data_IF_201914423314
#
_entry.id   IF_201914423314
#
_cell.length_a   1.000
_cell.length_b   1.000
_cell.length_c   1.000
_cell.angle_alpha   90.00
_cell.angle_beta   90.00
_cell.angle_gamma   90.00
#
_symmetry.space_group_name_H-M   'P 1'
#
loop_
_entity.id
_entity.type
_entity.pdbx_description
1 polymer ?
#
# COMPACT_ATOMS: atom_id res chain seq x y z
N UNK A 1 57.03 11.42 14.06
CA UNK A 1 56.25 12.44 12.66
C UNK A 1 54.95 12.54 13.16
N UNK A 2 54.62 13.70 13.99
CA UNK A 2 53.04 14.28 14.19
C UNK A 2 52.40 14.05 12.97
N UNK A 3 50.99 13.98 13.37
CA UNK A 3 50.33 13.94 11.83
C UNK A 3 49.62 15.64 11.73
N UNK A 4 50.12 16.10 10.98
CA UNK A 4 49.16 17.71 10.52
C UNK A 4 47.98 17.59 10.99
N UNK A 5 47.06 16.60 11.08
CA UNK A 5 45.53 16.68 11.23
C UNK A 5 45.57 16.86 12.37
N UNK A 6 45.79 16.45 13.44
CA UNK A 6 45.86 15.95 15.25
C UNK A 6 45.91 17.27 15.25
N UNK A 7 47.21 18.32 15.27
CA UNK A 7 47.38 19.65 15.70
C UNK A 7 46.16 20.45 15.56
N UNK A 8 45.65 20.50 14.45
CA UNK A 8 44.42 21.93 14.04
C UNK A 8 43.09 21.29 14.88
N UNK A 9 42.81 19.77 15.02
CA UNK A 9 41.90 19.91 16.09
C UNK A 9 41.54 20.39 17.35
N UNK A 10 43.64 20.37 17.70
CA UNK A 10 43.26 20.75 19.40
C UNK A 10 43.32 22.52 19.49
N UNK A 11 43.47 23.45 18.27
CA UNK A 11 43.18 24.39 18.76
C UNK A 11 41.54 25.26 18.13
N UNK A 12 40.57 24.09 17.69
CA UNK A 12 39.41 24.54 17.88
C UNK A 12 38.67 25.05 19.53
N UNK A 13 37.97 25.78 19.84
CA UNK A 13 36.94 26.11 20.66
C UNK A 13 36.80 24.90 20.93
N UNK A 14 36.58 24.85 22.60
CA UNK A 14 35.60 23.36 23.58
C UNK A 14 34.10 22.75 22.65
N UNK A 15 33.72 24.37 22.41
CA UNK A 15 32.12 24.27 21.93
C UNK A 15 32.15 23.48 20.73
N UNK A 16 33.09 24.12 19.76
CA UNK A 16 33.28 23.19 18.58
C UNK A 16 33.53 22.35 18.22
N UNK A 17 34.98 21.94 19.17
CA UNK A 17 35.44 20.43 18.92
C UNK A 17 34.49 19.43 19.75
N UNK A 18 33.56 19.68 20.91
CA UNK A 18 32.41 18.95 21.02
C UNK A 18 31.25 18.66 19.90
N UNK A 19 30.83 19.77 19.61
CA UNK A 19 29.95 19.80 18.20
C UNK A 19 30.24 18.52 17.10
N UNK A 20 31.78 18.62 16.88
CA UNK A 20 32.52 17.85 15.55
C UNK A 20 31.83 16.10 16.22
N UNK A 21 32.78 16.27 17.51
CA UNK A 21 32.30 14.69 18.55
C UNK A 21 31.22 13.95 18.30
N UNK A 22 29.70 15.09 18.28
CA UNK A 22 28.94 14.80 18.51
C UNK A 22 27.97 14.55 16.57
N UNK A 23 28.54 15.30 16.19
CA UNK A 23 28.11 14.53 14.75
C UNK A 23 29.04 13.14 14.14
N UNK A 24 30.16 13.34 14.58
CA UNK A 24 30.77 12.08 13.89
C UNK A 24 31.01 10.79 14.34
N UNK A 25 29.86 10.64 16.42
CA UNK A 25 29.50 9.78 17.30
C UNK A 25 28.10 9.31 16.14
N UNK A 26 27.19 10.31 16.25
CA UNK A 26 26.21 10.60 15.48
C UNK A 26 25.90 9.57 14.13
N UNK A 27 27.07 9.81 13.24
CA UNK A 27 27.09 9.06 12.11
C UNK A 27 27.85 7.53 12.11
N UNK A 28 28.21 7.47 13.46
CA UNK A 28 28.89 5.75 13.16
C UNK A 28 28.12 5.13 14.09
N UNK A 29 26.93 5.89 14.62
CA UNK A 29 25.51 4.67 15.87
C UNK A 29 24.53 4.82 14.41
N UNK A 30 24.69 5.28 12.93
CA UNK A 30 23.79 4.77 12.32
C UNK A 30 24.03 3.73 11.46
N UNK A 31 24.47 2.34 12.24
CA UNK A 31 24.61 1.25 10.97
C UNK A 31 23.33 1.16 10.85
N UNK A 32 22.78 0.78 9.80
CA UNK A 32 21.73 0.81 9.19
C UNK A 32 21.39 -1.23 10.20
N UNK A 33 21.22 -1.49 11.14
CA UNK A 33 21.53 -2.44 11.95
C UNK A 33 20.48 -3.91 11.00
N UNK A 34 19.87 -3.69 10.17
CA UNK A 34 19.43 -5.14 9.23
C UNK A 34 18.93 -4.79 8.23
N UNK A 35 19.27 -5.70 6.73
CA UNK A 35 19.13 -5.88 5.87
C UNK A 35 17.39 -5.40 5.65
N UNK A 36 16.72 -5.06 4.73
CA UNK A 36 15.35 -4.65 4.66
C UNK A 36 14.87 -5.67 4.81
N UNK A 37 13.99 -6.56 5.95
CA UNK A 37 13.26 -7.22 5.71
C UNK A 37 11.87 -7.26 5.47
N UNK A 38 11.38 -8.15 4.24
CA UNK A 38 10.47 -8.47 4.14
C UNK A 38 9.30 -9.12 4.88
N UNK A 39 8.50 -7.92 5.65
CA UNK A 39 7.55 -8.06 7.01
C UNK A 39 6.32 -7.48 6.56
N UNK A 40 5.01 -8.60 7.19
CA UNK A 40 4.08 -7.69 6.56
C UNK A 40 3.71 -6.50 6.32
N UNK A 41 3.30 -5.66 7.43
CA UNK A 41 3.62 -4.27 7.17
C UNK A 41 3.88 -4.07 5.91
N UNK A 42 5.06 -4.39 4.91
CA UNK A 42 5.28 -3.36 4.20
C UNK A 42 4.50 -4.11 2.63
N UNK A 43 4.65 -5.36 2.74
CA UNK A 43 3.85 -5.87 1.78
C UNK A 43 2.47 -5.64 1.94
N UNK A 44 1.85 -5.12 2.83
CA UNK A 44 0.43 -4.27 3.29
C UNK A 44 0.52 -3.64 2.43
N UNK A 45 1.66 -2.53 2.59
CA UNK A 45 1.69 -1.20 1.84
C UNK A 45 1.88 -1.24 0.44
N UNK A 46 2.72 -2.02 -0.17
CA UNK A 46 3.29 -2.46 -0.72
C UNK A 46 1.74 -2.27 -1.87
N UNK A 47 1.00 -3.55 -1.80
CA UNK A 47 -0.48 -4.04 -2.24
C UNK A 47 -1.35 -2.91 -1.99
N UNK A 48 -1.18 -1.96 -0.85
CA UNK A 48 -2.12 -0.80 -1.27
C UNK A 48 -1.92 0.01 -2.62
N UNK A 49 -0.42 0.41 -2.48
CA UNK A 49 -0.37 1.22 -4.01
C UNK A 49 -0.61 0.45 -5.09
N UNK A 50 -0.42 -0.38 -4.96
CA UNK A 50 -0.38 -1.25 -6.56
C UNK A 50 -1.97 -1.44 -6.45
N UNK A 51 -2.61 -1.94 -5.43
CA UNK A 51 -4.56 -1.88 -5.56
C UNK A 51 -4.68 -0.27 -5.81
N UNK A 52 -4.77 0.60 -5.78
CA UNK A 52 -4.84 1.86 -5.53
C UNK A 52 -4.58 2.54 -7.00
N UNK A 53 -3.30 2.03 -7.91
CA UNK A 53 -2.97 2.62 -9.33
C UNK A 53 -3.84 1.60 -10.01
N UNK A 54 -4.07 0.24 -9.34
CA UNK A 54 -5.01 -0.34 -10.71
C UNK A 54 -6.50 0.08 -10.37
N UNK A 55 -6.93 1.03 -9.43
CA UNK A 55 -8.21 1.60 -9.50
C UNK A 55 -8.64 2.50 -9.68
N UNK A 56 -7.59 2.95 -9.88
CA UNK A 56 -7.27 4.67 -10.79
C UNK A 56 -7.29 4.40 -12.28
N UNK A 57 -6.32 3.44 -13.22
CA UNK A 57 -6.73 2.66 -14.33
C UNK A 57 -7.94 2.18 -14.49
N UNK A 58 -8.43 1.45 -13.81
CA UNK A 58 -9.98 1.00 -13.87
C UNK A 58 -11.03 2.15 -13.84
N UNK A 59 -10.95 3.34 -13.07
CA UNK A 59 -11.97 4.40 -13.17
C UNK A 59 -11.43 4.90 -14.82
N UNK A 60 -10.39 5.13 -15.55
CA UNK A 60 -10.66 5.54 -16.34
C UNK A 60 -11.11 5.04 -17.66
N UNK A 61 -10.46 3.62 -17.43
CA UNK A 61 -11.52 2.84 -18.47
C UNK A 61 -13.46 2.18 -18.03
N UNK A 62 -13.45 2.91 -17.14
CA UNK A 62 -15.19 2.64 -16.43
C UNK A 62 -15.53 3.79 -17.28
N UNK A 63 -15.00 5.17 -16.64
CA UNK A 63 -15.59 6.45 -17.60
C UNK A 63 -15.55 6.53 -19.06
N UNK A 64 -14.70 6.04 -19.66
CA UNK A 64 -14.45 5.41 -20.60
C UNK A 64 -15.78 4.44 -21.64
N UNK A 65 -16.52 3.47 -21.05
CA UNK A 65 -17.34 2.77 -20.86
C UNK A 65 -18.74 3.07 -20.75
N UNK A 66 -18.64 4.19 -19.69
CA UNK A 66 -19.84 5.03 -19.16
C UNK A 66 -20.18 6.11 -20.21
N UNK A 67 -19.14 6.65 -21.33
CA UNK A 67 -19.37 7.67 -22.32
C UNK A 67 -20.34 6.38 -23.53
N UNK A 68 -20.53 5.06 -23.75
CA UNK A 68 -21.11 4.77 -24.59
C UNK A 68 -22.44 4.83 -24.51
N UNK A 69 -22.68 5.14 -23.32
CA UNK A 69 -24.44 5.32 -22.86
C UNK A 69 -24.93 6.75 -23.14
N UNK A 70 -24.01 8.37 -23.14
CA UNK A 70 -24.34 9.05 -23.80
C UNK A 70 -24.65 9.13 -25.12
N UNK A 71 -24.13 7.86 -26.08
CA UNK A 71 -24.14 7.83 -27.51
C UNK A 71 -25.63 7.12 -27.73
N UNK A 72 -26.44 6.51 -26.63
CA UNK A 72 -27.43 5.67 -26.77
C UNK A 72 -27.59 4.64 -26.73
N UNK A 73 -28.79 3.57 -26.48
CA UNK A 73 -28.54 2.20 -25.78
C UNK A 73 -28.19 1.29 -26.69
N UNK A 74 -28.78 1.54 -27.85
CA UNK A 74 -28.00 0.36 -28.59
C UNK A 74 -26.13 0.63 -28.64
N UNK A 75 -25.67 1.37 -28.88
CA UNK A 75 -24.14 1.57 -28.43
C UNK A 75 -23.81 0.82 -27.23
N UNK A 76 -24.24 1.41 -25.96
CA UNK A 76 -23.69 1.04 -24.84
C UNK A 76 -24.47 -0.99 -24.66
N UNK A 77 -25.88 -1.31 -25.43
CA UNK A 77 -26.08 -2.28 -25.44
C UNK A 77 -24.72 -3.38 -25.82
N UNK A 78 -24.53 -2.97 -27.14
CA UNK A 78 -23.21 -3.50 -27.89
C UNK A 78 -22.17 -3.45 -27.07
N UNK A 79 -21.41 -2.71 -26.36
CA UNK A 79 -20.22 -2.77 -25.56
C UNK A 79 -20.36 -3.84 -24.52
N UNK A 80 -22.00 -3.99 -23.46
CA UNK A 80 -22.13 -4.61 -22.48
C UNK A 80 -21.87 -6.01 -23.16
N UNK A 81 -22.41 -6.54 -24.30
CA UNK A 81 -22.32 -7.50 -24.98
C UNK A 81 -21.19 -8.30 -25.24
N UNK A 82 -20.13 -7.28 -25.67
CA UNK A 82 -18.97 -7.69 -25.85
C UNK A 82 -18.05 -7.69 -24.40
N UNK A 83 -18.70 -7.21 -23.12
CA UNK A 83 -17.97 -7.44 -21.91
C UNK A 83 -18.69 -8.88 -21.36
N UNK A 84 -19.64 -9.57 -21.49
CA UNK A 84 -20.43 -10.63 -21.50
C UNK A 84 -19.89 -11.93 -21.81
N UNK A 85 -18.45 -12.11 -21.27
CA UNK A 85 -17.39 -13.43 -21.33
C UNK A 85 -16.44 -13.84 -20.00
N UNK A 86 -16.86 -15.34 -20.08
CA UNK A 86 -16.08 -15.55 -18.85
C UNK A 86 -15.01 -14.88 -18.12
N UNK A 87 -13.76 -14.56 -19.44
CA UNK A 87 -12.60 -13.60 -18.47
C UNK A 87 -13.01 -12.44 -18.08
N UNK A 88 -14.13 -11.77 -18.84
CA UNK A 88 -14.45 -10.10 -17.96
C UNK A 88 -14.60 -11.12 -16.67
N UNK A 89 -15.68 -11.71 -16.63
CA UNK A 89 -16.18 -12.04 -15.24
C UNK A 89 -15.17 -12.63 -14.05
N UNK A 90 -14.46 -13.11 -14.47
CA UNK A 90 -13.02 -13.39 -14.26
C UNK A 90 -12.36 -12.01 -13.42
N UNK A 91 -12.56 -10.91 -14.19
CA UNK A 91 -11.63 -9.68 -14.04
C UNK A 91 -12.20 -8.85 -12.92
N UNK A 92 -13.69 -9.35 -12.82
CA UNK A 92 -14.82 -7.97 -12.40
C UNK A 92 -14.50 -8.82 -10.89
N UNK A 93 -14.53 -10.40 -10.50
CA UNK A 93 -13.82 -10.62 -9.42
C UNK A 93 -12.78 -10.27 -8.52
N UNK A 94 -11.80 -10.50 -9.54
CA UNK A 94 -10.43 -9.86 -9.54
C UNK A 94 -10.64 -8.53 -8.93
N UNK A 95 -11.38 -7.73 -9.71
CA UNK A 95 -11.98 -6.22 -9.42
C UNK A 95 -12.53 -5.98 -7.53
N UNK A 96 -13.70 -6.96 -7.34
CA UNK A 96 -13.95 -7.23 -6.38
C UNK A 96 -12.68 -6.97 -5.23
N UNK A 97 -11.74 -8.16 -4.95
CA UNK A 97 -10.39 -8.11 -4.61
C UNK A 97 -10.02 -7.07 -4.43
N UNK A 98 -9.47 -6.07 -5.23
CA UNK A 98 -8.88 -4.58 -5.53
C UNK A 98 -9.69 -3.73 -4.42
N UNK A 99 -10.67 -3.78 -4.78
CA UNK A 99 -11.58 -2.63 -4.22
C UNK A 99 -11.86 -3.04 -2.85
N UNK A 100 -11.85 -4.64 -1.97
CA UNK A 100 -12.07 -4.61 -1.17
C UNK A 100 -10.92 -4.33 -0.06
N UNK A 101 -9.92 -5.06 -0.54
CA UNK A 101 -8.37 -5.14 -0.11
C UNK A 101 -8.28 -3.33 0.32
N UNK A 102 -8.37 -2.66 -1.06
CA UNK A 102 -7.68 -1.46 -1.35
C UNK A 102 -8.54 -1.03 -0.13
N UNK A 103 -9.83 -0.62 0.37
CA UNK A 103 -10.74 0.13 1.57
C UNK A 103 -10.42 -0.16 2.41
N UNK A 104 -10.18 -1.26 3.10
CA UNK A 104 -10.21 -2.06 3.97
C UNK A 104 -8.84 -1.41 4.56
N UNK A 105 -7.79 -2.26 3.64
CA UNK A 105 -6.19 -1.47 4.47
C UNK A 105 -6.46 0.20 4.38
N UNK A 106 -7.04 0.59 3.64
CA UNK A 106 -7.33 2.41 3.77
C UNK A 106 -7.32 2.69 4.68
N UNK A 107 -8.41 2.37 5.29
CA UNK A 107 -9.14 2.44 6.61
C UNK A 107 -8.76 2.01 7.86
N UNK A 108 -8.09 0.98 7.70
CA UNK A 108 -6.71 0.37 9.02
C UNK A 108 -5.91 2.07 8.89
N UNK A 109 -5.33 2.23 7.38
CA UNK A 109 -4.48 3.53 7.94
C UNK A 109 -4.50 4.59 8.01
N UNK A 110 -5.81 5.07 7.63
CA UNK A 110 -6.37 5.81 8.39
C UNK A 110 -6.59 6.37 10.58
N UNK A 111 -7.17 4.89 10.72
CA UNK A 111 -7.25 4.41 12.05
C UNK A 111 -5.95 4.46 13.03
N UNK A 112 -5.06 3.91 11.93
CA UNK A 112 -3.88 4.14 12.82
C UNK A 112 -3.14 5.56 12.71
N UNK A 113 -3.48 6.61 12.07
CA UNK A 113 -2.49 7.72 11.98
C UNK A 113 -3.21 8.48 12.17
N UNK A 114 -4.63 8.13 12.70
CA UNK A 114 -5.11 9.36 13.78
C UNK A 114 -5.77 9.17 14.69
N UNK A 115 -5.94 7.78 15.15
CA UNK A 115 -6.25 6.80 16.32
C UNK A 115 -5.55 6.31 17.34
N UNK A 116 -6.13 6.13 18.58
CA UNK A 116 -4.85 5.51 19.80
C UNK A 116 -4.00 4.07 19.37
N UNK A 117 -4.18 3.76 17.70
CA UNK A 117 -3.37 2.41 17.21
C UNK A 117 -2.31 2.64 17.62
N UNK A 118 -1.68 3.73 17.38
CA UNK A 118 -0.30 3.61 17.31
C UNK A 118 0.56 2.75 17.92
N UNK A 119 0.37 1.77 19.48
CA UNK A 119 0.96 1.27 20.08
C UNK A 119 1.43 -0.15 19.06
N UNK A 120 2.12 0.14 19.08
CA UNK A 120 3.47 -1.05 18.78
C UNK A 120 2.58 -2.56 18.68
N UNK A 121 2.10 -2.73 19.87
CA UNK A 121 1.32 -4.16 20.50
C UNK A 121 -0.09 -4.33 20.06
N UNK A 122 -0.75 -3.26 19.40
CA UNK A 122 -1.85 -3.16 18.92
C UNK A 122 -1.70 -3.38 17.43
N UNK A 123 -0.75 -3.23 16.69
CA UNK A 123 -0.72 -3.11 15.28
C UNK A 123 -0.74 -3.95 14.80
N UNK A 124 -0.12 -5.19 15.26
CA UNK A 124 0.07 -7.09 14.50
C UNK A 124 -1.54 -7.09 14.84
N UNK A 125 -2.19 -7.14 16.04
CA UNK A 125 -3.91 -7.69 16.09
C UNK A 125 -4.32 -6.97 14.89
N UNK A 126 -4.47 -5.68 14.53
CA UNK A 126 -5.28 -4.98 13.71
C UNK A 126 -4.79 -4.93 12.26
N UNK A 127 -3.29 -5.63 12.00
CA UNK A 127 -3.02 -5.84 11.26
C UNK A 127 -3.46 -6.99 10.34
N UNK A 128 -3.70 -7.82 11.76
CA UNK A 128 -4.06 -9.79 11.32
C UNK A 128 -5.79 -9.59 10.89
N UNK A 129 -6.54 -8.55 12.33
CA UNK A 129 -7.89 -8.72 11.88
C UNK A 129 -8.25 -7.84 10.72
N UNK A 130 -7.49 -6.79 9.93
CA UNK A 130 -7.56 -6.19 8.49
C UNK A 130 -7.63 -7.21 7.67
N UNK A 131 -7.03 -8.49 7.63
CA UNK A 131 -6.33 -9.55 6.97
C UNK A 131 -7.80 -10.28 6.41
N UNK A 132 -8.45 -10.94 8.06
CA UNK A 132 -9.52 -11.79 8.33
C UNK A 132 -10.73 -11.14 7.90
N UNK A 133 -10.94 -10.13 8.01
CA UNK A 133 -11.90 -9.53 7.34
C UNK A 133 -12.28 -9.21 6.13
N UNK A 134 -10.59 -9.07 5.44
CA UNK A 134 -10.72 -9.22 3.65
C UNK A 134 -10.81 -10.32 3.62
N UNK A 135 -10.38 -11.51 4.22
CA UNK A 135 -10.65 -12.93 3.49
C UNK A 135 -12.23 -13.20 3.75
N UNK A 136 -12.57 -13.15 5.16
CA UNK A 136 -14.51 -13.41 4.98
C UNK A 136 -14.71 -12.30 3.35
N UNK A 137 -14.52 -11.04 3.33
CA UNK A 137 -15.64 -10.17 2.23
C UNK A 137 -15.38 -11.11 1.30
N UNK A 138 -14.01 -11.32 0.71
CA UNK A 138 -13.84 -12.02 -0.34
C UNK A 138 -14.62 -13.17 -0.44
N UNK A 139 -14.37 -13.92 0.49
CA UNK A 139 -14.62 -15.83 0.48
C UNK A 139 -16.52 -15.69 0.25
N UNK A 140 -16.90 -14.75 0.70
CA UNK A 140 -18.35 -14.92 0.47
C UNK A 140 -18.92 -14.26 -0.72
N UNK A 141 -18.09 -12.86 -0.81
CA UNK A 141 -18.64 -12.18 -2.11
C UNK A 141 -18.17 -13.34 -4.05
N UNK A 142 -16.95 -13.59 -4.06
CA UNK A 142 -16.19 -14.27 -4.90
C UNK A 142 -17.02 -15.40 -4.90
N UNK A 143 -17.36 -16.61 -3.60
CA UNK A 143 -18.38 -17.25 -3.86
C UNK A 143 -19.53 -17.20 -5.05
N UNK A 144 -20.65 -16.16 -4.42
CA UNK A 144 -21.60 -15.49 -4.92
C UNK A 144 -21.54 -15.45 -6.36
N UNK A 145 -20.04 -14.33 -6.58
CA UNK A 145 -19.90 -14.28 -7.85
C UNK A 145 -19.94 -15.66 -8.68
N UNK A 146 -18.81 -16.31 -8.25
CA UNK A 146 -18.26 -17.09 -9.21
C UNK A 146 -19.14 -18.64 -8.78
N UNK A 147 -20.63 -18.55 -8.10
CA UNK A 147 -21.82 -19.02 -8.45
C UNK A 147 -22.49 -18.96 -9.95
N UNK A 148 -22.64 -17.46 -10.35
CA UNK A 148 -23.21 -16.31 -11.07
C UNK A 148 -22.22 -16.72 -12.69
N UNK A 149 -21.24 -17.05 -12.45
CA UNK A 149 -20.45 -17.45 -13.24
C UNK A 149 -20.48 -19.08 -14.25
N UNK A 150 -20.99 -19.91 -12.83
CA UNK A 150 -21.30 -20.95 -13.59
C UNK A 150 -22.33 -21.75 -13.82
N UNK A 151 -23.31 -20.51 -13.62
CA UNK A 151 -24.84 -20.69 -13.82
C UNK A 151 -25.09 -20.20 -15.40
#
# INVERSE_FOLDING_TARGET
>A
MSNPANNRAQSLPASVAAWLQHLVTHEKAYKPKTPYRWHFGFIAWLLHRLTGLALAAYIILHLYVLQNLARGPEHFNAMMAAFDSPLIRLMEIGLLGVVVYHSINGLRIVFMDYGPMAEKESYVKYLAATFIVIAAILGIGGLVMLGHVLH
#
